data_IF_527540187174
#
_entry.id   IF_527540187174
#
_cell.length_a   1.000
_cell.length_b   1.000
_cell.length_c   1.000
_cell.angle_alpha   90.00
_cell.angle_beta   90.00
_cell.angle_gamma   90.00
#
_symmetry.space_group_name_H-M   'P 1'
#
loop_
_entity.id
_entity.type
_entity.pdbx_description
1 polymer ?
#
# COMPACT_ATOMS: atom_id res chain seq x y z
N UNK A 1 -1.15 -17.57 -9.69
CA UNK A 1 -1.60 -15.80 -10.33
C UNK A 1 -2.98 -15.79 -9.86
N UNK A 2 -3.41 -14.69 -9.76
CA UNK A 2 -4.39 -14.42 -8.59
C UNK A 2 -4.94 -13.61 -9.83
N UNK A 3 -6.49 -13.61 -9.53
CA UNK A 3 -7.45 -12.35 -10.56
C UNK A 3 -7.76 -13.51 -12.21
N UNK A 4 -7.47 -14.48 -12.28
CA UNK A 4 -7.52 -15.13 -13.32
C UNK A 4 -8.52 -15.95 -13.67
N UNK A 5 -10.17 -16.51 -12.85
CA UNK A 5 -11.21 -16.35 -12.78
C UNK A 5 -11.88 -15.47 -13.14
N UNK A 6 -13.18 -15.67 -14.07
CA UNK A 6 -14.20 -15.19 -13.93
C UNK A 6 -14.88 -14.81 -12.90
N UNK A 7 -14.74 -15.37 -11.96
CA UNK A 7 -15.70 -15.07 -10.71
C UNK A 7 -14.55 -13.51 -9.97
N UNK A 8 -13.13 -13.97 -9.47
CA UNK A 8 -12.28 -12.98 -9.41
C UNK A 8 -12.57 -11.22 -10.03
N UNK A 9 -12.34 -12.00 -11.36
CA UNK A 9 -12.65 -10.72 -12.28
C UNK A 9 -13.75 -9.84 -12.22
N UNK A 10 -15.00 -10.32 -11.49
CA UNK A 10 -16.17 -10.00 -11.20
C UNK A 10 -16.23 -9.11 -10.06
N UNK A 11 -15.92 -9.84 -8.56
CA UNK A 11 -15.49 -8.99 -7.90
C UNK A 11 -14.57 -7.76 -7.88
N UNK A 12 -13.22 -7.50 -8.75
CA UNK A 12 -12.65 -6.44 -9.18
C UNK A 12 -13.55 -5.35 -9.70
N UNK A 13 -14.52 -5.84 -10.70
CA UNK A 13 -15.11 -4.67 -11.24
C UNK A 13 -16.27 -4.58 -10.20
N UNK A 14 -16.86 -5.29 -9.36
CA UNK A 14 -17.50 -5.03 -7.97
C UNK A 14 -17.04 -3.93 -7.77
N UNK A 15 -15.41 -4.04 -6.96
CA UNK A 15 -14.91 -3.14 -5.94
C UNK A 15 -14.71 -1.69 -6.99
N UNK A 16 -14.51 -1.98 -8.07
CA UNK A 16 -14.28 -0.72 -8.81
C UNK A 16 -14.83 0.34 -9.16
N UNK A 17 -16.39 -0.47 -9.26
CA UNK A 17 -17.77 0.67 -9.48
C UNK A 17 -17.91 0.95 -7.92
N UNK A 18 -18.15 0.69 -7.11
CA UNK A 18 -18.13 0.77 -5.54
C UNK A 18 -17.08 2.17 -5.42
N UNK A 19 -15.78 2.06 -5.72
CA UNK A 19 -14.87 2.70 -6.01
C UNK A 19 -14.93 3.94 -6.69
N UNK A 20 -15.59 4.30 -7.70
CA UNK A 20 -15.68 5.41 -8.32
C UNK A 20 -16.82 6.08 -8.11
N UNK A 21 -17.66 5.14 -7.62
CA UNK A 21 -18.81 6.03 -6.24
C UNK A 21 -18.11 6.96 -5.54
N UNK A 22 -17.80 6.02 -5.03
CA UNK A 22 -16.94 6.78 -3.40
C UNK A 22 -15.99 8.04 -3.88
N UNK A 23 -15.27 8.36 -5.07
CA UNK A 23 -14.31 9.00 -5.25
C UNK A 23 -15.60 10.42 -6.21
N UNK A 24 -17.06 10.13 -6.71
CA UNK A 24 -17.98 11.21 -6.60
C UNK A 24 -18.36 11.80 -5.18
N UNK A 25 -18.65 10.87 -3.85
CA UNK A 25 -19.06 11.63 -2.70
C UNK A 25 -17.54 12.34 -2.12
N UNK A 26 -16.18 11.71 -2.81
CA UNK A 26 -15.12 12.74 -1.94
C UNK A 26 -15.00 13.82 -3.18
N UNK A 27 -14.91 13.92 -3.83
CA UNK A 27 -15.54 15.13 -4.60
C UNK A 27 -16.39 16.11 -4.30
N UNK A 28 -17.51 15.58 -3.59
CA UNK A 28 -18.90 16.17 -3.10
C UNK A 28 -18.36 17.24 -1.81
N UNK A 29 -17.19 16.31 -1.10
CA UNK A 29 -16.67 17.22 -0.18
C UNK A 29 -17.20 16.42 1.29
N UNK A 30 -17.74 15.22 0.78
CA UNK A 30 -18.81 14.44 2.36
C UNK A 30 -17.80 13.71 3.27
N UNK A 31 -15.86 13.90 3.37
CA UNK A 31 -15.49 13.73 4.07
C UNK A 31 -14.96 14.28 5.41
N UNK A 32 -15.73 14.07 6.39
CA UNK A 32 -15.39 14.24 7.69
C UNK A 32 -14.14 15.10 8.54
N UNK A 33 -13.21 13.91 8.04
CA UNK A 33 -11.94 14.12 8.58
C UNK A 33 -10.81 14.91 8.13
N UNK A 34 -10.33 16.25 8.76
CA UNK A 34 -9.56 17.24 8.53
C UNK A 34 -8.06 16.52 7.83
N UNK A 35 -7.57 15.69 8.63
CA UNK A 35 -6.49 14.76 7.99
C UNK A 35 -6.83 14.26 6.38
N UNK A 36 -7.61 13.54 6.26
CA UNK A 36 -8.07 13.27 4.63
C UNK A 36 -8.52 15.07 4.06
N UNK A 37 -8.77 15.92 4.56
CA UNK A 37 -8.95 17.10 3.69
C UNK A 37 -8.02 17.79 3.17
N UNK A 38 -6.81 17.47 4.09
CA UNK A 38 -5.34 18.38 3.64
C UNK A 38 -4.34 17.52 3.01
N UNK A 39 -4.46 15.72 3.05
CA UNK A 39 -4.30 15.21 1.88
C UNK A 39 -4.62 15.30 0.28
N UNK A 40 -6.26 15.98 0.28
CA UNK A 40 -6.76 15.83 -0.67
C UNK A 40 -6.26 16.84 -1.45
N UNK A 41 -5.80 18.24 -0.43
CA UNK A 41 -5.41 19.25 -0.68
C UNK A 41 -4.07 18.80 -1.45
N UNK A 42 -3.33 18.69 -0.94
CA UNK A 42 -1.84 18.09 -1.60
C UNK A 42 -1.74 17.22 -2.79
N UNK A 43 -3.02 15.81 -2.87
CA UNK A 43 -3.18 15.30 -4.08
C UNK A 43 -3.80 16.12 -5.08
N UNK A 44 -4.22 17.39 -4.94
CA UNK A 44 -5.01 18.09 -5.60
C UNK A 44 -3.68 19.02 -6.47
N UNK A 45 -3.15 19.25 -5.79
CA UNK A 45 -1.40 20.32 -6.16
C UNK A 45 -0.31 19.15 -7.04
N UNK A 46 -0.56 18.47 -6.82
CA UNK A 46 0.23 17.41 -8.10
C UNK A 46 -0.55 16.87 -9.17
N UNK A 47 -1.80 17.13 -9.59
CA UNK A 47 -2.70 17.17 -10.85
C UNK A 47 -2.12 17.64 -11.99
N UNK A 48 -1.93 17.68 -13.21
CA UNK A 48 -1.44 18.08 -14.32
C UNK A 48 -2.61 19.39 -14.42
N UNK A 49 -1.85 20.48 -15.38
CA UNK A 49 -2.65 21.62 -15.33
C UNK A 49 -3.78 22.16 -16.35
N UNK A 50 -3.67 20.61 -17.12
CA UNK A 50 -4.82 20.10 -18.18
C UNK A 50 -6.14 19.39 -17.27
N UNK A 51 -5.69 18.70 -16.01
CA UNK A 51 -6.55 18.34 -15.43
C UNK A 51 -7.48 18.76 -14.37
N UNK A 52 -8.69 18.35 -13.91
CA UNK A 52 -9.69 18.47 -12.99
C UNK A 52 -8.70 17.82 -11.45
N UNK A 53 -8.42 19.01 -11.03
CA UNK A 53 -7.59 18.38 -9.74
C UNK A 53 -8.28 17.93 -8.50
N UNK A 54 -9.10 18.58 -8.31
CA UNK A 54 -10.11 17.71 -7.22
C UNK A 54 -10.80 16.68 -7.64
N UNK A 55 -11.34 16.54 -8.80
CA UNK A 55 -11.59 14.85 -9.31
C UNK A 55 -10.22 14.22 -9.34
N UNK A 56 -9.26 14.49 -9.65
CA UNK A 56 -8.02 13.63 -9.38
C UNK A 56 -7.58 13.32 -8.21
N UNK A 57 -7.77 14.35 -7.60
CA UNK A 57 -7.50 13.90 -5.74
C UNK A 57 -8.34 13.36 -5.93
N UNK A 58 -9.97 13.48 -5.78
CA UNK A 58 -10.86 12.48 -5.15
C UNK A 58 -10.72 10.70 -5.67
N UNK A 59 -10.17 10.75 -6.63
CA UNK A 59 -10.20 9.10 -7.18
C UNK A 59 -8.84 8.71 -6.83
N UNK A 60 -7.79 9.43 -6.84
CA UNK A 60 -6.79 8.93 -6.19
C UNK A 60 -7.21 8.63 -4.40
N UNK A 61 -7.76 9.61 -3.98
CA UNK A 61 -8.45 8.96 -2.27
C UNK A 61 -8.86 7.83 -2.55
N UNK A 62 -10.11 7.76 -2.90
CA UNK A 62 -10.89 6.70 -3.09
C UNK A 62 -10.45 5.26 -3.58
N UNK A 63 -9.36 5.09 -4.20
CA UNK A 63 -8.72 3.98 -4.64
C UNK A 63 -7.72 3.92 -3.66
N UNK A 64 -7.25 4.71 -3.06
CA UNK A 64 -6.19 4.38 -1.79
C UNK A 64 -7.11 3.74 -1.06
N UNK A 65 -7.89 4.28 -0.34
CA UNK A 65 -9.07 3.26 0.50
C UNK A 65 -9.49 2.22 0.19
N UNK A 66 -10.12 2.07 -0.92
CA UNK A 66 -10.28 0.22 -1.72
C UNK A 66 -8.97 -0.17 -1.56
N UNK A 67 -7.70 0.34 -1.80
CA UNK A 67 -6.73 -0.73 -1.99
C UNK A 67 -6.26 -1.16 -0.47
N UNK A 68 -6.07 -0.02 0.32
CA UNK A 68 -6.19 0.01 2.12
C UNK A 68 -7.45 -1.07 2.52
N UNK A 69 -8.54 -0.88 2.49
CA UNK A 69 -9.81 -2.24 2.50
C UNK A 69 -8.89 -3.56 1.86
N UNK A 70 -8.57 -3.70 1.34
CA UNK A 70 -8.58 -4.99 0.64
C UNK A 70 -7.46 -5.31 1.47
N UNK A 71 -6.19 -4.49 1.58
CA UNK A 71 -4.76 -5.16 2.33
C UNK A 71 -5.25 -5.41 3.84
N UNK A 72 -5.61 -4.30 4.40
CA UNK A 72 -5.91 -4.92 5.85
C UNK A 72 -6.63 -6.06 5.93
N UNK A 73 -8.08 -6.25 5.21
CA UNK A 73 -8.36 -7.28 5.60
C UNK A 73 -7.63 -8.79 5.71
N UNK A 74 -6.80 -8.65 4.38
CA UNK A 74 -6.56 -9.59 4.23
C UNK A 74 -5.31 -9.96 5.21
N UNK A 75 -4.34 -8.69 5.73
CA UNK A 75 -3.34 -8.65 6.76
C UNK A 75 -4.02 -9.51 8.04
N UNK A 76 -5.23 -8.74 8.38
CA UNK A 76 -5.71 -9.29 9.84
C UNK A 76 -6.50 -10.39 9.76
N UNK A 77 -6.47 -11.27 8.43
CA UNK A 77 -7.26 -12.10 7.56
C UNK A 77 -8.90 -12.52 8.68
N UNK A 78 -9.25 -11.33 8.23
CA UNK A 78 -10.79 -10.85 8.80
C UNK A 78 -11.10 -10.68 10.88
N UNK A 79 -9.95 -10.63 10.91
CA UNK A 79 -10.03 -10.39 12.95
C UNK A 79 -10.01 -8.89 12.44
N UNK A 80 -10.82 -8.31 13.11
CA UNK A 80 -11.60 -6.93 13.23
C UNK A 80 -10.46 -6.22 14.26
N UNK A 81 -9.96 -7.20 14.97
CA UNK A 81 -8.83 -6.31 16.26
C UNK A 81 -7.94 -5.90 15.45
N UNK A 82 -7.28 -6.77 14.89
CA UNK A 82 -6.16 -7.02 13.82
C UNK A 82 -6.09 -5.62 12.42
N UNK A 83 -7.60 -4.81 12.37
CA UNK A 83 -7.80 -4.12 11.38
C UNK A 83 -7.06 -2.99 12.71
N UNK A 84 -7.34 -2.55 13.89
CA UNK A 84 -6.96 -1.73 14.54
C UNK A 84 -5.28 -1.79 14.50
N UNK A 85 -4.49 -2.99 15.07
CA UNK A 85 -3.55 -2.97 14.61
C UNK A 85 -2.61 -2.32 13.24
N UNK A 86 -3.46 -2.15 11.89
CA UNK A 86 -3.17 -1.72 10.83
C UNK A 86 -2.96 -0.17 11.08
N UNK A 87 -3.91 0.23 11.81
CA UNK A 87 -3.93 1.91 12.43
C UNK A 87 -2.48 2.27 12.74
N UNK A 88 -1.87 1.40 13.45
CA UNK A 88 -0.66 1.28 14.49
C UNK A 88 0.38 1.29 13.41
N UNK A 89 0.30 0.59 11.98
CA UNK A 89 1.03 0.35 11.24
C UNK A 89 1.29 1.70 10.34
N UNK A 90 0.45 2.27 10.46
CA UNK A 90 0.43 3.70 9.57
C UNK A 90 0.53 4.89 10.74
N UNK A 91 0.70 4.43 11.77
CA UNK A 91 1.32 5.62 12.67
C UNK A 91 2.82 6.15 12.24
N UNK A 92 2.97 7.14 11.99
CA UNK A 92 4.00 8.32 11.38
C UNK A 92 3.55 8.35 9.88
N UNK A 93 3.10 8.22 9.51
CA UNK A 93 2.27 8.79 8.01
C UNK A 93 1.16 8.94 7.87
N UNK A 94 0.79 10.41 7.54
CA UNK A 94 -0.43 10.99 8.03
C UNK A 94 -1.59 11.03 6.47
N UNK A 95 -0.90 10.51 5.35
CA UNK A 95 -1.36 9.66 4.29
C UNK A 95 -1.92 8.33 4.54
N UNK A 96 -1.37 7.49 5.20
CA UNK A 96 -1.44 6.13 5.50
C UNK A 96 -2.72 6.25 6.51
N UNK A 97 -2.57 7.40 7.41
CA UNK A 97 -3.61 7.37 8.45
C UNK A 97 -4.56 7.71 8.27
N UNK A 98 -4.90 8.74 6.79
CA UNK A 98 -5.78 9.25 6.77
C UNK A 98 -6.66 8.28 5.89
N UNK A 99 -5.94 8.07 5.12
CA UNK A 99 -6.80 6.62 4.05
C UNK A 99 -7.33 5.20 5.18
N UNK A 100 -6.90 5.27 5.88
CA UNK A 100 -6.73 3.87 6.69
C UNK A 100 -8.32 4.72 7.74
N UNK A 101 -7.86 5.41 8.06
CA UNK A 101 -9.42 6.18 8.83
C UNK A 101 -10.56 6.46 8.00
N UNK A 102 -10.34 6.67 6.77
CA UNK A 102 -11.64 6.71 5.88
C UNK A 102 -12.06 5.53 5.24
N UNK A 103 -11.46 4.07 5.91
CA UNK A 103 -11.77 2.94 5.77
C UNK A 103 -13.31 2.97 6.44
N UNK A 104 -12.98 3.56 7.92
CA UNK A 104 -14.51 3.44 8.90
C UNK A 104 -15.58 4.33 8.08
N UNK A 105 -16.87 3.89 7.89
CA UNK A 105 -17.59 4.60 7.78
C UNK A 105 -18.35 5.88 8.54
N UNK A 106 -18.06 6.10 9.78
CA UNK A 106 -18.28 6.75 10.89
C UNK A 106 -17.21 7.75 10.41
N UNK A 107 -16.12 8.51 9.57
CA UNK A 107 -15.50 9.33 8.70
C UNK A 107 -15.88 9.95 7.59
N UNK A 108 -17.21 9.14 7.51
CA UNK A 108 -18.29 10.17 6.69
C UNK A 108 -19.55 10.93 7.13
N UNK A 109 -19.37 12.03 6.13
CA UNK A 109 -20.69 13.15 7.02
C UNK A 109 -21.80 12.32 6.47
N UNK A 110 -22.53 12.32 5.68
CA UNK A 110 -23.75 12.15 5.09
C UNK A 110 -24.26 10.75 5.33
N UNK A 111 -24.97 9.96 5.89
CA UNK A 111 -25.62 8.72 5.58
C UNK A 111 -25.21 7.77 4.58
N UNK A 112 -25.76 8.62 3.41
CA UNK A 112 -25.20 7.98 1.83
C UNK A 112 -23.83 8.13 2.17
N UNK A 113 -22.94 8.92 2.35
CA UNK A 113 -21.33 8.53 2.29
C UNK A 113 -20.81 7.90 3.07
N UNK A 114 -21.76 7.41 3.77
CA UNK A 114 -21.35 6.25 5.05
C UNK A 114 -21.75 5.00 4.16
N UNK A 115 -23.30 4.83 3.84
CA UNK A 115 -23.55 3.85 2.95
C UNK A 115 -22.38 3.74 1.57
N UNK A 116 -22.10 4.25 1.05
CA UNK A 116 -21.14 4.23 0.36
C UNK A 116 -19.75 3.45 0.36
N UNK A 117 -19.00 4.33 1.17
CA UNK A 117 -17.82 3.96 1.91
C UNK A 117 -18.37 2.04 3.12
N UNK A 118 -18.92 1.49 3.26
CA UNK A 118 -19.60 0.49 3.48
C UNK A 118 -20.00 -0.36 2.04
N UNK A 119 -19.81 -0.02 1.33
CA UNK A 119 -20.42 -1.01 -0.35
C UNK A 119 -18.85 -1.13 -0.20
N UNK A 120 -17.47 -0.15 -0.43
CA UNK A 120 -16.74 -0.21 -0.55
C UNK A 120 -15.73 -1.15 0.43
N UNK A 121 -16.00 -0.99 1.24
CA UNK A 121 -15.67 -2.37 2.07
C UNK A 121 -16.43 -3.57 2.04
N UNK A 122 -17.21 -3.76 1.68
CA UNK A 122 -18.24 -5.03 1.39
C UNK A 122 -17.29 -5.75 0.22
N UNK A 123 -17.17 -4.54 -0.96
CA UNK A 123 -16.62 -5.57 -2.18
C UNK A 123 -15.25 -5.80 -1.61
N UNK A 124 -14.43 -4.60 -0.97
CA UNK A 124 -13.19 -4.95 -0.48
C UNK A 124 -12.59 -6.59 0.08
N UNK A 125 -13.57 -6.72 1.37
CA UNK A 125 -13.64 -7.98 1.99
C UNK A 125 -14.07 -9.21 1.23
N UNK A 126 -14.85 -9.15 0.05
CA UNK A 126 -15.27 -10.15 -0.84
C UNK A 126 -14.10 -10.49 -1.62
N UNK A 127 -12.93 -9.30 -2.04
CA UNK A 127 -11.83 -9.55 -3.05
C UNK A 127 -10.77 -10.29 -2.10
N UNK A 128 -10.56 -9.49 -0.69
CA UNK A 128 -9.45 -10.39 0.11
C UNK A 128 -10.37 -11.49 0.28
N UNK A 129 -11.45 -12.03 0.70
CA UNK A 129 -11.49 -13.46 0.89
C UNK A 129 -11.33 -14.42 -0.50
N UNK A 130 -11.56 -13.98 -2.06
CA UNK A 130 -11.45 -14.63 -2.88
C UNK A 130 -9.51 -14.79 -2.74
N UNK A 131 -9.01 -13.90 -2.52
CA UNK A 131 -7.61 -14.00 -2.64
C UNK A 131 -6.77 -14.75 -1.36
N UNK A 132 -7.76 -14.98 -0.32
CA UNK A 132 -7.42 -16.22 0.54
C UNK A 132 -7.85 -17.89 -0.01
N UNK A 133 -8.90 -17.63 -0.55
CA UNK A 133 -9.22 -18.74 -0.94
C UNK A 133 -8.28 -19.57 -2.13
N UNK A 134 -7.40 -18.51 -2.38
CA UNK A 134 -6.60 -18.89 -3.60
C UNK A 134 -5.25 -19.77 -3.03
N UNK A 135 -4.89 -20.78 -4.11
CA UNK A 135 -3.55 -21.70 -3.71
C UNK A 135 -2.14 -21.11 -3.04
N UNK A 136 -1.61 -21.51 -1.90
CA UNK A 136 -0.71 -20.54 -1.79
C UNK A 136 -0.88 -19.42 -0.77
N UNK A 137 -2.01 -19.00 -0.84
CA UNK A 137 -2.36 -17.31 -0.18
C UNK A 137 -2.34 -17.39 1.30
N UNK A 138 -1.79 -18.59 1.82
CA UNK A 138 -2.41 -18.90 3.78
C UNK A 138 -0.51 -18.11 4.41
N UNK A 139 0.61 -17.75 3.46
CA UNK A 139 1.82 -17.47 3.79
C UNK A 139 1.97 -16.00 2.78
N UNK A 140 2.07 -14.79 3.98
CA UNK A 140 3.04 -13.65 2.83
C UNK A 140 4.21 -14.32 1.81
N UNK A 141 4.55 -13.66 0.99
CA UNK A 141 5.45 -13.63 -0.12
C UNK A 141 5.28 -12.57 -0.80
N UNK A 142 6.76 -12.15 -1.74
CA UNK A 142 6.97 -11.48 -2.59
C UNK A 142 5.59 -11.56 -3.94
N UNK A 143 5.59 -12.89 -3.75
CA UNK A 143 4.81 -13.34 -5.10
C UNK A 143 3.50 -13.52 -4.39
N UNK A 144 2.95 -13.11 -3.37
CA UNK A 144 1.31 -12.93 -2.93
C UNK A 144 0.74 -12.14 -3.05
N UNK A 145 -0.09 -12.34 -3.27
CA UNK A 145 -1.52 -12.26 -3.94
C UNK A 145 -1.80 -10.42 -3.27
N UNK A 146 -1.79 -10.04 -2.41
CA UNK A 146 -1.95 -8.70 -1.91
C UNK A 146 -0.53 -8.03 -2.44
N UNK A 147 0.67 -8.56 -3.22
CA UNK A 147 1.38 -6.97 -3.59
C UNK A 147 0.93 -7.03 -5.17
N UNK A 148 0.06 -8.35 -5.84
CA UNK A 148 0.13 -7.96 -6.89
C UNK A 148 -1.48 -7.47 -7.25
N UNK A 149 -2.44 -7.55 -6.23
CA UNK A 149 -3.63 -7.34 -6.19
C UNK A 149 -3.78 -5.93 -6.60
N UNK A 150 -2.86 -5.12 -6.22
CA UNK A 150 -3.09 -2.86 -6.64
C UNK A 150 -2.95 -3.08 -8.15
N UNK A 151 -2.14 -3.64 -8.58
CA UNK A 151 -1.91 -3.34 -10.34
C UNK A 151 -3.55 -3.97 -11.15
N UNK A 152 -4.50 -5.36 -10.58
CA UNK A 152 -5.22 -5.49 -10.94
C UNK A 152 -6.22 -5.01 -11.32
N UNK A 153 -6.39 -4.21 -9.71
CA UNK A 153 -7.55 -3.13 -9.16
C UNK A 153 -7.33 -2.27 -9.66
N UNK A 154 -6.61 -1.43 -10.06
CA UNK A 154 -6.11 -0.44 -11.23
C UNK A 154 -6.57 -0.36 -12.51
N UNK A 155 -6.17 -1.67 -13.12
CA UNK A 155 -6.31 -2.27 -14.25
C UNK A 155 -7.88 -2.23 -14.26
N UNK A 156 -9.06 -2.61 -13.44
CA UNK A 156 -10.32 -2.69 -13.27
C UNK A 156 -10.67 -1.57 -13.34
N UNK A 157 -10.70 -0.35 -12.83
CA UNK A 157 -10.62 0.75 -12.62
C UNK A 157 -9.82 1.59 -13.10
N UNK A 158 -9.11 2.18 -13.28
CA UNK A 158 -8.69 2.98 -14.96
C UNK A 158 -7.34 2.75 -15.63
N UNK A 159 -7.32 1.76 -16.36
CA UNK A 159 -6.26 1.20 -17.08
C UNK A 159 -5.89 2.16 -17.82
N UNK A 160 -6.68 2.84 -18.35
CA UNK A 160 -5.43 4.13 -19.25
C UNK A 160 -4.64 5.08 -17.98
N UNK A 161 -5.21 5.33 -16.67
CA UNK A 161 -4.62 6.00 -15.15
C UNK A 161 -3.87 4.65 -15.07
N UNK A 162 -3.79 3.57 -15.21
CA UNK A 162 -2.68 2.44 -14.46
C UNK A 162 -1.37 2.93 -15.76
N UNK A 163 -1.84 3.14 -17.57
CA UNK A 163 -0.62 2.93 -18.18
C UNK A 163 0.09 4.24 -18.46
N UNK A 164 -0.58 5.52 -17.43
CA UNK A 164 0.24 6.76 -18.10
C UNK A 164 0.91 6.52 -16.68
N UNK A 165 0.33 6.48 -15.76
CA UNK A 165 0.94 6.46 -14.13
C UNK A 165 2.03 5.29 -14.03
N UNK A 166 2.05 4.37 -14.90
CA UNK A 166 3.50 3.45 -15.08
C UNK A 166 3.21 2.14 -13.82
N UNK A 167 1.98 1.72 -13.15
CA UNK A 167 1.74 1.00 -12.44
C UNK A 167 2.00 -0.29 -13.35
N UNK A 168 2.84 -1.00 -12.77
CA UNK A 168 3.63 -2.27 -13.56
C UNK A 168 3.81 -3.24 -12.13
N UNK A 169 3.74 -4.81 -11.98
CA UNK A 169 4.14 -5.25 -10.86
C UNK A 169 5.56 -5.57 -11.67
N UNK A 170 6.92 -6.30 -10.41
CA UNK A 170 8.10 -6.05 -10.55
C UNK A 170 7.78 -8.08 -10.51
N UNK A 171 8.78 -8.79 -10.90
CA UNK A 171 8.56 -9.96 -10.48
C UNK A 171 9.80 -10.40 -9.53
N UNK A 172 9.39 -10.95 -8.25
CA UNK A 172 10.02 -11.03 -7.29
C UNK A 172 11.46 -11.32 -7.41
N UNK A 173 11.38 -12.35 -8.31
CA UNK A 173 12.95 -12.98 -9.11
C UNK A 173 14.07 -11.92 -8.89
N UNK A 174 13.24 -10.88 -10.09
CA UNK A 174 14.17 -9.43 -10.18
C UNK A 174 14.24 -8.72 -9.13
N UNK A 175 13.19 -8.51 -8.33
CA UNK A 175 13.40 -7.47 -7.05
C UNK A 175 14.56 -8.33 -6.09
N UNK A 176 14.33 -9.53 -6.05
CA UNK A 176 15.32 -10.39 -5.12
C UNK A 176 16.55 -10.21 -6.01
N UNK A 177 16.68 -10.33 -6.99
CA UNK A 177 18.37 -10.53 -7.73
C UNK A 177 18.90 -8.65 -7.36
N UNK A 178 18.29 -7.79 -7.38
CA UNK A 178 18.67 -6.16 -7.62
C UNK A 178 18.54 -5.69 -6.18
N UNK A 179 18.23 -6.42 -4.98
CA UNK A 179 17.86 -6.32 -3.82
C UNK A 179 19.63 -6.90 -3.10
N UNK A 180 19.90 -7.95 -3.73
CA UNK A 180 21.04 -8.95 -3.14
C UNK A 180 22.12 -8.14 -3.91
N UNK A 181 21.96 -7.64 -5.34
CA UNK A 181 22.84 -7.13 -5.83
C UNK A 181 23.58 -5.57 -5.15
N UNK A 182 22.56 -5.17 -4.91
CA UNK A 182 22.67 -3.71 -4.10
C UNK A 182 23.19 -3.48 -3.04
N UNK A 183 22.36 -4.72 -2.30
CA UNK A 183 23.53 -4.62 -0.56
C UNK A 183 24.75 -5.28 -1.13
N UNK A 184 24.93 -6.16 -1.92
CA UNK A 184 26.83 -6.43 -1.83
C UNK A 184 27.73 -5.20 -2.43
N UNK A 185 26.83 -4.01 -2.97
CA UNK A 185 27.95 -2.98 -3.79
C UNK A 185 28.09 -2.24 -2.64
N UNK A 186 27.15 -2.26 -1.75
CA UNK A 186 26.94 -1.38 -0.83
C UNK A 186 27.31 -1.34 0.72
N UNK A 187 28.25 -1.18 1.59
CA UNK A 187 28.40 -1.21 3.01
C UNK A 187 27.07 -1.06 3.68
N UNK A 188 26.47 -2.24 4.17
CA UNK A 188 25.50 -2.64 5.28
C UNK A 188 25.75 -2.29 6.59
N UNK A 189 25.81 -0.70 7.20
CA UNK A 189 25.82 -0.33 8.02
C UNK A 189 24.52 0.37 8.53
N UNK A 190 24.21 0.40 9.57
CA UNK A 190 23.48 1.48 10.40
C UNK A 190 23.27 2.82 9.73
N UNK A 191 24.45 3.34 9.72
CA UNK A 191 23.90 4.77 8.86
C UNK A 191 23.76 4.69 7.41
N UNK A 192 23.65 3.42 6.62
CA UNK A 192 23.55 3.68 5.38
C UNK A 192 21.94 3.58 4.76
N UNK A 193 21.61 4.11 3.97
CA UNK A 193 19.86 4.36 3.50
C UNK A 193 19.79 3.77 2.69
N UNK A 194 19.13 2.79 2.12
CA UNK A 194 18.32 2.31 0.65
C UNK A 194 16.92 2.61 0.72
N UNK A 195 17.32 3.77 -0.14
CA UNK A 195 15.97 4.43 -0.68
C UNK A 195 15.27 3.92 -2.26
N UNK A 196 14.24 3.22 -2.44
CA UNK A 196 13.51 3.19 -3.15
C UNK A 196 12.43 4.41 -3.82
N UNK A 197 12.90 4.90 -4.96
CA UNK A 197 12.30 6.76 -5.49
C UNK A 197 11.14 6.17 -6.34
N UNK A 198 10.54 5.22 -6.29
CA UNK A 198 9.53 4.55 -7.22
C UNK A 198 9.09 3.64 -6.76
N UNK A 199 8.31 3.52 -5.25
CA UNK A 199 8.72 2.00 -4.66
C UNK A 199 7.48 1.57 -4.81
N UNK A 200 6.12 1.84 -5.70
CA UNK A 200 5.20 1.25 -5.49
C UNK A 200 4.34 0.88 -4.41
N UNK A 201 4.12 -0.52 -4.57
CA UNK A 201 3.92 -1.57 -3.63
C UNK A 201 4.59 -1.71 -2.01
N UNK A 202 6.19 -1.40 -2.40
CA UNK A 202 7.15 -1.88 -1.99
C UNK A 202 7.91 -3.13 -2.31
N UNK A 203 7.87 -3.48 -3.70
CA UNK A 203 8.26 -4.69 -3.73
C UNK A 203 10.09 -4.73 -3.31
N UNK A 204 11.05 -3.99 -3.86
CA UNK A 204 11.91 -3.81 -3.77
C UNK A 204 12.32 -3.60 -2.12
N UNK A 205 11.41 -2.85 -1.46
CA UNK A 205 11.90 -2.88 0.19
C UNK A 205 11.71 -3.88 0.62
N UNK A 206 10.56 -4.63 0.35
CA UNK A 206 10.14 -6.38 0.92
C UNK A 206 11.92 -7.26 0.39
N UNK A 207 11.74 -7.16 -0.62
CA UNK A 207 12.94 -7.86 -1.36
C UNK A 207 14.38 -7.77 -0.39
N UNK A 208 14.64 -6.36 0.04
CA UNK A 208 15.75 -6.29 0.99
C UNK A 208 15.28 -6.79 2.33
N UNK A 209 14.13 -6.63 2.98
CA UNK A 209 14.00 -7.34 4.12
C UNK A 209 14.48 -8.54 4.37
N UNK A 210 13.73 -9.67 2.73
CA UNK A 210 14.11 -10.86 2.66
C UNK A 210 15.89 -11.40 3.05
N UNK A 211 16.22 -10.47 2.15
CA UNK A 211 17.81 -10.59 2.59
C UNK A 211 18.59 -10.39 2.91
N UNK A 212 18.41 -9.36 3.41
CA UNK A 212 18.72 -8.72 5.09
C UNK A 212 18.48 -9.74 6.13
N UNK A 213 17.50 -10.48 6.25
CA UNK A 213 16.80 -11.49 7.21
C UNK A 213 17.71 -13.26 6.83
N UNK A 214 17.97 -13.22 5.59
CA UNK A 214 18.39 -14.23 5.47
C UNK A 214 20.25 -14.31 5.71
N UNK A 215 20.62 -13.01 5.14
CA UNK A 215 22.14 -12.42 5.83
C UNK A 215 21.97 -12.95 7.72
N UNK A 216 21.39 -12.01 8.03
CA UNK A 216 20.93 -12.21 9.71
C UNK A 216 21.32 -13.23 10.64
N UNK A 217 20.26 -14.49 9.74
CA UNK A 217 20.33 -15.63 9.97
C UNK A 217 21.52 -16.52 9.73
N UNK A 218 22.09 -16.25 8.75
CA UNK A 218 23.76 -16.36 8.62
C UNK A 218 24.86 -16.26 9.21
N UNK A 219 24.62 -14.81 9.70
CA UNK A 219 25.32 -14.24 10.65
C UNK A 219 25.25 -14.30 12.28
N UNK A 220 24.07 -15.00 13.08
CA UNK A 220 23.95 -15.35 13.85
C UNK A 220 24.25 -17.09 14.18
N UNK A 221 24.29 -17.77 13.05
CA UNK A 221 25.03 -19.02 13.06
C UNK A 221 26.22 -18.85 13.44
N UNK A 222 26.79 -17.89 12.83
CA UNK A 222 28.38 -17.71 12.87
C UNK A 222 29.03 -16.70 13.56
N UNK A 223 28.13 -16.16 14.73
CA UNK A 223 28.52 -15.28 15.64
C UNK A 223 28.70 -13.63 15.36
N UNK A 224 28.94 -13.77 14.26
CA UNK A 224 28.64 -12.39 13.45
C UNK A 224 27.86 -11.33 13.75
N UNK A 225 28.47 -9.98 14.22
CA UNK A 225 27.12 -8.96 14.48
C UNK A 225 26.68 -8.40 13.10
N UNK A 226 24.98 -7.81 13.40
CA UNK A 226 24.24 -8.13 12.11
C UNK A 226 24.11 -6.06 12.43
N UNK A 227 24.11 -5.61 11.05
CA UNK A 227 23.66 -3.78 11.04
C UNK A 227 22.53 -3.81 9.97
N UNK A 228 21.67 -3.28 10.36
CA UNK A 228 20.44 -2.91 9.14
C UNK A 228 20.68 -1.55 8.79
N UNK A 229 20.17 -1.45 7.69
CA UNK A 229 20.41 -0.10 7.09
C UNK A 229 18.74 0.30 7.02
N UNK A 230 18.71 2.09 7.14
CA UNK A 230 17.31 2.67 7.02
C UNK A 230 16.85 2.16 5.76
N UNK A 231 15.26 2.04 5.91
CA UNK A 231 15.03 2.14 4.19
C UNK A 231 13.60 3.29 4.53
N UNK A 232 13.83 3.73 3.21
CA UNK A 232 13.31 4.64 2.58
C UNK A 232 12.54 4.20 1.39
N UNK A 233 11.35 5.19 1.35
CA UNK A 233 10.63 4.84 -0.10
C UNK A 233 10.20 6.48 -0.21
N UNK A 234 9.92 6.28 -1.80
CA UNK A 234 8.81 7.80 -2.43
C UNK A 234 7.71 6.58 -3.27
N UNK A 235 7.16 7.26 -2.95
CA UNK A 235 5.46 6.60 -4.20
C UNK A 235 5.05 8.19 -4.57
N UNK A 236 4.45 7.75 -5.74
CA UNK A 236 3.76 8.88 -6.33
C UNK A 236 1.73 9.10 -5.97
N UNK A 237 1.66 7.95 -5.93
CA UNK A 237 0.43 7.51 -5.51
C UNK A 237 -0.18 6.93 -4.07
N UNK A 238 -1.06 7.50 -3.78
CA UNK A 238 -1.73 7.19 -2.05
C UNK A 238 -1.96 5.59 -1.95
N UNK A 239 -2.46 4.83 -3.25
CA UNK A 239 -2.94 3.75 -2.72
C UNK A 239 -1.70 2.69 -2.84
N UNK A 240 -0.67 2.90 -3.63
CA UNK A 240 0.67 1.99 -3.25
C UNK A 240 1.25 2.17 -1.94
N UNK A 241 1.43 3.65 -1.70
CA UNK A 241 1.88 3.98 -0.78
C UNK A 241 1.34 3.49 0.95
N UNK A 242 0.39 3.28 0.59
CA UNK A 242 -0.41 2.58 1.91
C UNK A 242 -0.51 1.31 1.89
N UNK A 243 -0.24 0.67 0.90
CA UNK A 243 -0.39 -0.82 0.73
C UNK A 243 1.13 -1.26 1.10
N UNK A 244 2.33 -0.40 0.61
CA UNK A 244 3.61 -0.92 1.28
C UNK A 244 3.63 -0.58 2.51
N UNK A 245 2.81 0.94 3.07
CA UNK A 245 3.06 1.23 4.29
C UNK A 245 2.90 -0.31 5.53
N UNK A 246 1.46 -0.60 5.05
CA UNK A 246 0.94 -2.25 5.33
C UNK A 246 2.27 -3.05 5.54
N UNK A 247 2.19 -3.31 4.38
CA UNK A 247 3.13 -4.89 3.92
C UNK A 247 4.87 -4.52 4.66
N UNK A 248 5.19 -3.12 4.90
CA UNK A 248 6.42 -3.07 5.11
C UNK A 248 6.55 -3.46 6.99
N UNK A 249 5.30 -2.65 7.36
CA UNK A 249 5.60 -2.42 8.63
C UNK A 249 5.12 -3.66 9.28
N UNK A 250 3.92 -4.56 8.40
CA UNK A 250 3.73 -5.89 9.06
C UNK A 250 5.35 -6.43 9.53
N UNK A 251 6.09 -6.85 8.10
CA UNK A 251 6.96 -7.29 7.88
C UNK A 251 8.44 -7.01 8.73
N UNK A 252 8.29 -5.75 9.01
CA UNK A 252 9.63 -5.25 10.09
C UNK A 252 9.28 -5.92 11.40
N UNK A 253 7.59 -5.57 11.90
CA UNK A 253 7.51 -5.86 13.52
C UNK A 253 7.66 -7.21 13.45
N UNK A 254 7.61 -8.02 11.96
CA UNK A 254 8.04 -9.82 12.50
C UNK A 254 9.29 -10.00 12.27
N UNK A 255 10.03 -9.19 11.72
CA UNK A 255 11.36 -9.27 11.67
C UNK A 255 12.16 -9.18 12.90
N UNK A 256 11.95 -8.14 13.49
CA UNK A 256 12.78 -7.22 14.25
C UNK A 256 11.99 -7.57 16.06
N UNK A 257 10.72 -8.34 15.87
CA UNK A 257 9.70 -8.54 17.68
C UNK A 257 9.47 -7.11 17.66
N UNK A 258 9.62 -6.03 16.64
CA UNK A 258 9.03 -4.64 17.15
C UNK A 258 7.54 -4.62 17.81
N UNK A 259 6.96 -3.76 18.50
CA UNK A 259 5.90 -3.13 18.71
C UNK A 259 5.35 -2.11 17.69
N UNK A 260 4.32 -2.49 16.75
CA UNK A 260 3.69 -1.30 15.47
C UNK A 260 3.84 0.09 15.92
N UNK A 261 3.63 0.29 16.80
CA UNK A 261 4.35 2.17 17.86
C UNK A 261 5.33 2.37 17.69
N UNK A 262 6.44 1.00 17.76
CA UNK A 262 7.85 1.67 17.55
C UNK A 262 8.48 1.41 16.02
N UNK A 263 7.59 0.82 15.31
CA UNK A 263 8.01 1.33 13.76
C UNK A 263 8.13 2.54 13.08
N UNK A 264 9.26 2.80 12.26
CA UNK A 264 9.60 4.09 11.80
C UNK A 264 10.00 3.53 10.22
N UNK A 265 8.83 4.51 9.40
CA UNK A 265 8.92 3.93 8.47
C UNK A 265 9.58 5.15 7.45
N UNK A 266 10.46 5.31 6.76
CA UNK A 266 10.73 6.35 5.63
C UNK A 266 9.99 6.38 4.51
N UNK A 267 8.73 6.47 4.67
CA UNK A 267 8.09 6.61 3.46
C UNK A 267 7.33 7.70 2.78
N UNK A 268 6.96 8.09 1.89
CA UNK A 268 6.44 9.18 1.75
C UNK A 268 5.92 9.21 0.37
N UNK A 269 4.73 10.33 0.76
CA UNK A 269 3.86 10.07 -0.91
C UNK A 269 4.84 11.90 -1.89
N UNK A 270 5.74 11.49 -3.01
CA UNK A 270 6.02 13.03 -3.23
C UNK A 270 6.41 11.88 -4.84
N UNK A 271 6.72 13.48 -5.74
CA UNK A 271 7.37 13.03 -6.69
C UNK A 271 9.11 13.46 -6.69
N UNK A 272 9.80 11.90 -7.08
CA UNK A 272 10.96 11.81 -6.94
C UNK A 272 11.59 12.68 -7.57
N UNK A 273 11.17 13.00 -8.99
CA UNK A 273 12.02 14.12 -10.06
C UNK A 273 11.99 15.36 -9.61
N UNK A 274 11.09 15.86 -8.66
CA UNK A 274 10.68 17.08 -8.39
C UNK A 274 11.68 17.32 -6.30
N UNK A 275 11.84 16.23 -6.33
CA UNK A 275 12.64 16.48 -4.93
C UNK A 275 13.93 16.44 -5.16
N UNK A 276 14.81 16.22 -6.42
CA UNK A 276 16.03 15.60 -6.56
C UNK A 276 16.49 16.59 -7.17
N UNK A 277 15.58 17.91 -7.83
CA UNK A 277 15.97 19.16 -8.48
C UNK A 277 15.93 20.56 -8.12
#
# INVERSE_FOLDING_TARGET
MFFTTARQRGLLRTLGAATRRLAAVVAAGEIADPAATDVLKNLASAAAPSENAAAVAADRFAQAVAGAAVTTRRLSQGDARLNRAALRFAHGNPVAAAVIQAMDPDGWASPAARDMASQVRIAADACAAAMEAAPGAARWSLDGPEVHFFEHFLAAIDAPTRRRLGVYYTPAAVARRLASAALAAAPTSSEATILDPAMGTGVFLLAVIEVLESQARAHRASGAPSSTPRLAGWELLPGPLVVAHLLLGRRLAAAEDLSPDDLQLSIQLTDALARCA
#
